data_IF_110209667081
#
_entry.id   IF_110209667081
#
_cell.length_a   1.000
_cell.length_b   1.000
_cell.length_c   1.000
_cell.angle_alpha   90.00
_cell.angle_beta   90.00
_cell.angle_gamma   90.00
#
_symmetry.space_group_name_H-M   'P 1'
#
loop_
_entity.id
_entity.type
_entity.pdbx_description
1 polymer ?
#
# COMPACT_ATOMS: atom_id res chain seq x y z
N UNK A 1 56.81 -10.29 -8.25
CA UNK A 1 56.29 -10.01 -7.34
C UNK A 1 55.93 -8.86 -7.81
N UNK A 2 55.26 -7.70 -8.44
CA UNK A 2 55.45 -6.39 -8.13
C UNK A 2 53.45 -6.12 -8.24
N UNK A 3 52.58 -7.29 -8.46
CA UNK A 3 50.92 -7.13 -7.94
C UNK A 3 50.37 -6.62 -6.45
N UNK A 4 51.02 -6.84 -5.74
CA UNK A 4 50.69 -6.68 -4.42
C UNK A 4 51.02 -5.22 -3.96
N UNK A 5 51.91 -4.64 -5.05
CA UNK A 5 52.12 -3.23 -4.67
C UNK A 5 51.20 -1.92 -5.02
N UNK A 6 50.31 -1.07 -3.86
CA UNK A 6 49.26 -0.57 -4.52
C UNK A 6 50.32 0.67 -5.13
N UNK A 7 51.30 0.99 -5.03
CA UNK A 7 52.23 1.98 -5.65
C UNK A 7 53.22 1.51 -6.49
N UNK A 8 53.11 1.42 -7.57
CA UNK A 8 54.37 0.98 -8.76
C UNK A 8 54.97 2.78 -9.26
N UNK A 9 56.56 2.32 -9.49
CA UNK A 9 57.20 3.19 -10.32
C UNK A 9 57.34 3.72 -11.38
N UNK A 10 56.70 4.70 -12.02
CA UNK A 10 56.15 5.20 -13.42
C UNK A 10 58.17 4.68 -13.84
N UNK A 11 58.01 4.13 -15.23
CA UNK A 11 59.14 3.53 -15.93
C UNK A 11 59.38 4.26 -17.42
N UNK A 12 58.19 5.62 -17.84
CA UNK A 12 58.18 6.66 -18.50
C UNK A 12 58.93 7.91 -17.93
N UNK A 13 60.39 8.00 -17.65
CA UNK A 13 60.99 8.85 -17.16
C UNK A 13 61.20 10.02 -16.09
N UNK A 14 59.46 9.59 -15.57
CA UNK A 14 59.41 10.49 -14.54
C UNK A 14 59.50 9.43 -13.16
N UNK A 15 60.17 9.93 -12.13
CA UNK A 15 60.57 8.67 -10.90
C UNK A 15 59.79 8.74 -10.65
N UNK A 16 58.14 8.88 -10.14
CA UNK A 16 56.85 9.36 -9.76
C UNK A 16 56.01 8.05 -9.46
N UNK A 17 55.68 7.64 -8.38
CA UNK A 17 54.62 6.88 -8.03
C UNK A 17 53.47 6.93 -8.57
N UNK A 18 52.84 5.77 -9.29
CA UNK A 18 51.93 5.88 -9.49
C UNK A 18 50.84 4.75 -9.02
N UNK A 19 49.53 4.82 -8.99
CA UNK A 19 48.38 4.04 -8.40
C UNK A 19 48.89 2.60 -9.37
N UNK A 20 49.09 1.30 -8.97
CA UNK A 20 48.33 -0.21 -9.62
C UNK A 20 47.23 -0.16 -9.61
N UNK A 21 46.79 -0.17 -11.03
CA UNK A 21 45.19 -0.65 -11.19
C UNK A 21 45.27 -2.25 -11.14
N UNK A 22 46.64 -2.81 -11.34
CA UNK A 22 46.30 -4.24 -11.12
C UNK A 22 46.66 -4.50 -9.83
N UNK A 23 46.58 -3.97 -8.61
CA UNK A 23 46.75 -4.31 -7.62
C UNK A 23 45.20 -4.97 -6.78
N UNK A 24 44.76 -6.28 -6.16
CA UNK A 24 44.02 -7.27 -6.32
C UNK A 24 43.01 -6.03 -5.05
N UNK A 25 43.58 -5.43 -4.18
CA UNK A 25 43.05 -4.78 -3.21
C UNK A 25 42.83 -3.05 -3.77
N UNK A 26 43.09 -2.99 -4.41
CA UNK A 26 42.83 -1.99 -5.17
C UNK A 26 41.79 -1.86 -6.02
N UNK A 27 41.56 -3.11 -6.67
CA UNK A 27 40.90 -3.85 -7.86
C UNK A 27 39.03 -4.06 -6.63
N UNK A 28 39.22 -4.34 -5.16
CA UNK A 28 38.73 -4.68 -4.80
C UNK A 28 37.53 -3.56 -3.71
N UNK A 29 38.72 -2.39 -4.02
CA UNK A 29 37.89 -1.08 -3.15
C UNK A 29 37.05 -0.54 -4.32
N UNK A 30 37.54 -0.62 -5.63
CA UNK A 30 36.99 -0.11 -6.98
C UNK A 30 35.79 -0.75 -6.66
N UNK A 31 35.69 -2.20 -6.97
CA UNK A 31 34.11 -3.02 -7.07
C UNK A 31 33.03 -2.89 -5.61
N UNK A 32 33.53 -2.90 -4.55
CA UNK A 32 33.32 -2.21 -3.69
C UNK A 32 32.79 -1.31 -2.94
N UNK A 33 33.14 -0.12 -3.77
CA UNK A 33 32.56 1.12 -3.86
C UNK A 33 31.64 1.41 -4.85
N UNK A 34 31.47 0.67 -5.98
CA UNK A 34 30.44 0.27 -7.27
C UNK A 34 29.29 -0.56 -6.76
N UNK A 35 29.44 -1.26 -6.13
CA UNK A 35 28.33 -2.18 -5.33
C UNK A 35 27.96 -1.41 -4.41
N UNK A 36 28.43 -0.82 -3.36
CA UNK A 36 27.97 0.30 -2.59
C UNK A 36 27.02 1.06 -3.06
N UNK A 37 27.75 1.93 -4.08
CA UNK A 37 27.10 2.90 -4.59
C UNK A 37 25.71 2.57 -5.54
N UNK A 38 25.70 1.38 -6.13
CA UNK A 38 24.47 0.66 -6.72
C UNK A 38 23.48 0.62 -5.86
N UNK A 39 24.01 -0.46 -4.46
CA UNK A 39 23.01 -0.90 -3.74
C UNK A 39 22.37 0.43 -2.93
N UNK A 40 23.23 1.63 -2.43
CA UNK A 40 22.55 2.58 -1.71
C UNK A 40 21.44 3.22 -3.16
N UNK A 41 21.52 3.38 -4.18
CA UNK A 41 21.19 3.86 -5.27
C UNK A 41 19.58 3.08 -5.45
N UNK A 42 19.77 1.73 -5.32
CA UNK A 42 18.73 0.51 -5.44
C UNK A 42 17.69 0.59 -4.25
N UNK A 43 18.33 1.00 -3.45
CA UNK A 43 17.33 1.21 -2.07
C UNK A 43 16.63 1.92 -1.99
N UNK A 44 17.83 3.34 -2.23
CA UNK A 44 17.08 4.71 -2.50
C UNK A 44 15.75 4.82 -3.52
N UNK A 45 15.46 4.55 -4.77
CA UNK A 45 14.64 3.77 -5.65
C UNK A 45 13.86 3.02 -5.10
N UNK A 46 14.23 1.99 -4.42
CA UNK A 46 12.95 1.07 -3.87
C UNK A 46 12.70 1.65 -2.60
N UNK A 47 12.14 2.28 -2.49
CA UNK A 47 11.70 2.48 -0.71
C UNK A 47 10.34 1.70 -0.08
N UNK A 48 10.16 1.46 -0.68
CA UNK A 48 9.12 -0.38 -1.25
C UNK A 48 9.57 -1.33 -0.20
N UNK A 49 11.02 -1.54 -0.16
CA UNK A 49 11.59 -3.06 0.35
C UNK A 49 11.57 -3.10 1.77
N UNK A 50 11.75 -1.99 2.48
CA UNK A 50 11.82 -1.41 3.96
C UNK A 50 10.19 -1.22 4.69
N UNK A 51 9.40 -0.56 3.52
CA UNK A 51 7.71 -0.70 3.85
C UNK A 51 7.45 -1.85 4.37
N UNK A 52 7.01 -1.83 5.54
CA UNK A 52 6.34 -3.20 6.12
C UNK A 52 4.89 -3.51 5.13
N UNK A 53 4.51 -4.49 4.66
CA UNK A 53 3.16 -5.27 3.43
C UNK A 53 1.93 -5.01 4.58
N UNK A 54 1.03 -4.68 4.31
CA UNK A 54 -0.08 -5.30 4.42
C UNK A 54 0.35 -7.00 4.49
N UNK A 55 -0.44 -7.32 5.78
CA UNK A 55 -0.62 -9.21 6.12
C UNK A 55 -2.00 -9.34 5.81
N UNK A 56 -2.50 -10.62 5.33
CA UNK A 56 -3.62 -10.93 5.80
C UNK A 56 -4.75 -10.61 6.46
N UNK A 57 -3.81 -10.89 7.62
CA UNK A 57 -4.41 -10.44 9.26
C UNK A 57 -4.72 -9.29 9.19
N UNK A 58 -3.91 -8.37 9.02
CA UNK A 58 -4.05 -7.16 9.45
C UNK A 58 -5.01 -6.54 8.55
N UNK A 59 -5.15 -6.41 7.35
CA UNK A 59 -6.04 -6.26 6.25
C UNK A 59 -7.54 -6.48 6.60
N UNK A 60 -7.87 -8.01 7.42
CA UNK A 60 -9.18 -7.74 7.77
C UNK A 60 -8.99 -7.58 9.15
N UNK A 61 -8.22 -7.60 10.33
CA UNK A 61 -9.03 -6.64 11.27
C UNK A 61 -8.89 -4.68 10.99
N UNK A 62 -8.55 -4.62 10.38
CA UNK A 62 -8.80 -3.22 9.67
C UNK A 62 -9.91 -2.71 8.96
N UNK A 63 -10.32 -3.47 7.93
CA UNK A 63 -11.48 -3.90 7.65
C UNK A 63 -12.43 -3.68 8.15
N UNK A 64 -12.33 -4.71 9.22
CA UNK A 64 -13.51 -5.23 10.48
C UNK A 64 -13.32 -3.46 11.38
N UNK A 65 -12.41 -3.21 11.71
CA UNK A 65 -12.42 -2.01 12.87
C UNK A 65 -13.29 -1.22 12.24
N UNK A 66 -12.63 -0.47 10.82
CA UNK A 66 -13.32 0.22 10.02
C UNK A 66 -14.95 0.12 9.61
N UNK A 67 -15.69 -1.44 9.27
CA UNK A 67 -17.02 -1.23 9.25
C UNK A 67 -18.00 -1.05 11.00
N UNK A 68 -17.01 -1.34 11.89
CA UNK A 68 -17.47 -1.29 13.46
C UNK A 68 -18.04 0.00 13.36
N UNK A 69 -17.31 0.94 12.90
CA UNK A 69 -17.01 2.70 13.11
C UNK A 69 -18.03 3.23 12.39
N UNK A 70 -18.08 2.94 10.96
CA UNK A 70 -19.13 3.24 10.10
C UNK A 70 -20.51 2.80 10.24
N UNK A 71 -20.88 1.61 10.95
CA UNK A 71 -22.37 0.85 11.53
C UNK A 71 -22.33 1.56 12.57
N UNK A 72 -21.63 2.25 13.61
CA UNK A 72 -22.12 3.31 14.54
C UNK A 72 -21.99 4.03 14.33
N UNK A 73 -21.62 4.97 13.37
CA UNK A 73 -21.61 6.45 12.94
C UNK A 73 -23.55 6.27 12.07
N UNK A 74 -23.48 5.72 11.42
CA UNK A 74 -24.99 5.65 10.65
C UNK A 74 -24.59 7.35 10.13
N UNK A 75 -23.64 7.39 9.79
CA UNK A 75 -24.06 8.76 8.74
C UNK A 75 -23.82 8.86 7.33
N UNK A 76 -23.47 8.01 7.05
CA UNK A 76 -22.65 7.34 5.42
C UNK A 76 -23.44 5.95 5.11
N UNK A 77 -23.51 5.74 3.63
CA UNK A 77 -24.32 4.11 3.32
C UNK A 77 -23.54 4.92 1.88
N UNK A 78 -23.91 3.02 1.51
CA UNK A 78 -23.72 3.04 -0.18
C UNK A 78 -23.85 3.58 -1.43
N UNK A 79 -25.41 4.37 -1.33
CA UNK A 79 -26.06 5.25 -1.69
C UNK A 79 -25.95 6.94 -1.95
N UNK A 80 -24.81 6.85 -0.71
CA UNK A 80 -24.37 8.88 -0.63
C UNK A 80 -23.84 9.65 -1.90
N UNK A 81 -24.54 10.49 -1.98
CA UNK A 81 -24.17 10.82 -2.82
C UNK A 81 -23.31 10.84 -3.55
N UNK A 82 -22.80 10.60 -4.75
CA UNK A 82 -21.66 10.69 -6.54
C UNK A 82 -20.63 9.09 -6.03
N UNK A 83 -21.06 8.55 -5.29
CA UNK A 83 -20.23 7.27 -5.40
C UNK A 83 -18.83 6.72 -4.38
N UNK A 84 -18.85 8.21 -3.86
CA UNK A 84 -17.27 8.31 -3.08
C UNK A 84 -17.15 7.27 -1.85
N UNK A 85 -18.17 6.40 -1.83
CA UNK A 85 -18.19 5.48 -0.50
C UNK A 85 -17.52 4.88 -0.30
N UNK A 86 -16.92 4.14 -1.97
CA UNK A 86 -15.29 3.51 -1.95
C UNK A 86 -14.24 3.82 -0.96
N UNK A 87 -14.48 5.31 -1.46
CA UNK A 87 -13.14 6.43 -0.72
C UNK A 87 -13.43 6.61 0.52
N UNK A 88 -14.50 6.60 1.33
CA UNK A 88 -14.87 6.80 2.71
C UNK A 88 -13.97 5.04 3.12
N UNK A 89 -14.71 4.46 2.75
CA UNK A 89 -14.12 3.01 3.13
C UNK A 89 -12.63 2.96 2.97
N UNK A 90 -11.96 3.36 2.47
CA UNK A 90 -10.48 3.21 1.99
C UNK A 90 -10.24 4.07 3.17
N UNK A 91 -10.34 5.07 3.54
CA UNK A 91 -9.92 6.19 4.35
C UNK A 91 -9.91 5.39 5.70
N UNK A 92 -11.22 5.07 6.03
CA UNK A 92 -11.46 4.27 6.97
C UNK A 92 -10.50 2.94 7.55
N UNK A 93 -10.90 2.25 6.15
CA UNK A 93 -9.40 0.95 6.68
C UNK A 93 -7.85 1.74 6.33
N UNK A 94 -7.50 2.69 6.19
CA UNK A 94 -6.13 3.17 6.30
C UNK A 94 -6.08 3.43 7.63
N UNK A 95 -7.25 3.71 7.95
CA UNK A 95 -6.94 4.50 9.50
C UNK A 95 -6.63 3.37 10.81
N UNK A 96 -7.45 2.24 10.50
CA UNK A 96 -7.42 1.26 11.23
C UNK A 96 -6.17 -0.05 11.18
N UNK A 97 -5.51 0.53 9.74
CA UNK A 97 -4.56 -0.40 9.44
C UNK A 97 -3.07 0.09 9.51
N UNK A 98 -2.05 -0.56 9.75
CA UNK A 98 -0.24 -0.41 9.72
C UNK A 98 0.42 0.24 8.22
N UNK A 99 -0.41 -0.77 7.61
CA UNK A 99 0.54 -0.64 5.94
C UNK A 99 -0.01 0.55 5.16
N UNK A 100 1.08 0.80 4.32
CA UNK A 100 1.27 2.13 3.18
C UNK A 100 -0.48 2.36 2.72
N UNK A 101 -0.83 3.60 2.62
CA UNK A 101 -2.43 3.99 2.38
C UNK A 101 -2.42 4.13 0.90
N UNK A 102 -1.75 3.66 -0.15
CA UNK A 102 -1.44 3.47 -1.17
C UNK A 102 -1.42 1.94 -1.57
N UNK A 103 -1.94 1.38 -0.80
CA UNK A 103 -1.53 -0.43 -1.31
C UNK A 103 -3.07 -0.54 -1.36
N UNK A 104 -4.04 -0.11 -0.30
CA UNK A 104 -5.50 -0.48 0.05
C UNK A 104 -6.23 -0.03 -1.48
N UNK A 105 -6.54 -0.76 -2.00
CA UNK A 105 -7.64 -0.72 -2.81
C UNK A 105 -9.00 -1.56 -3.00
N UNK A 106 -9.62 -0.38 -3.00
CA UNK A 106 -11.61 -0.58 -2.89
C UNK A 106 -12.30 -0.01 -4.16
N UNK A 107 -13.08 -1.55 -4.46
CA UNK A 107 -13.71 -1.61 -6.14
C UNK A 107 -14.78 -1.97 -5.55
N UNK A 108 -15.42 -1.09 -6.05
CA UNK A 108 -17.24 -1.75 -6.51
C UNK A 108 -17.62 -2.54 -7.20
N UNK A 109 -17.87 -3.33 -6.78
CA UNK A 109 -18.33 -4.72 -7.60
C UNK A 109 -19.19 -5.64 -7.61
N UNK A 110 -20.59 -4.63 -6.97
CA UNK A 110 -21.88 -4.50 -7.87
C UNK A 110 -22.60 -3.37 -8.44
N UNK A 111 -23.84 -3.04 -8.71
CA UNK A 111 -24.71 -2.27 -9.37
C UNK A 111 -23.86 -0.93 -8.29
N UNK A 112 -24.12 0.31 -8.40
CA UNK A 112 -23.92 1.24 -7.55
C UNK A 112 -25.46 0.47 -6.30
N UNK A 113 -25.59 1.45 -5.48
CA UNK A 113 -26.97 1.26 -4.65
C UNK A 113 -27.84 2.69 -4.97
N UNK A 114 -28.91 2.21 -5.56
CA UNK A 114 -29.68 3.40 -5.99
C UNK A 114 -30.14 4.14 -4.43
N UNK A 115 -30.43 5.36 -4.64
CA UNK A 115 -31.05 6.22 -3.11
C UNK A 115 -31.93 7.01 -3.74
N UNK A 116 -32.69 6.91 -2.57
CA UNK A 116 -34.02 8.22 -2.53
C UNK A 116 -34.00 8.79 -1.71
N UNK A 117 -33.74 9.99 -1.55
CA UNK A 117 -34.42 11.14 -0.56
C UNK A 117 -35.63 10.97 0.43
N UNK A 118 -36.12 11.19 -0.78
CA UNK A 118 -37.93 10.86 -0.75
C UNK A 118 -38.63 9.91 -0.07
N UNK A 119 -38.48 8.97 -0.39
CA UNK A 119 -38.72 7.74 0.01
C UNK A 119 -38.50 7.14 1.48
N UNK A 120 -36.60 7.10 1.28
CA UNK A 120 -35.80 6.68 2.21
C UNK A 120 -36.07 4.85 1.17
N UNK A 121 -35.15 4.01 1.89
CA UNK A 121 -35.29 2.61 1.58
C UNK A 121 -33.45 1.48 1.77
N UNK A 122 -33.74 0.74 1.38
CA UNK A 122 -33.04 -0.14 1.50
C UNK A 122 -31.85 0.07 0.81
N UNK A 123 -30.54 0.05 0.44
CA UNK A 123 -29.51 0.59 -0.13
C UNK A 123 -28.00 -0.73 0.05
N UNK A 124 -28.26 -1.37 -0.90
CA UNK A 124 -27.65 -2.55 -0.90
C UNK A 124 -26.01 -2.30 -2.20
N UNK A 125 -25.40 -2.38 -1.65
CA UNK A 125 -23.64 -2.30 -2.33
C UNK A 125 -22.46 -3.70 -2.03
N UNK A 126 -21.86 -3.74 -2.73
CA UNK A 126 -20.84 -4.86 -2.31
C UNK A 126 -19.22 -4.19 -3.43
N UNK A 127 -18.20 -4.14 -2.42
CA UNK A 127 -16.94 -3.72 -2.33
C UNK A 127 -16.25 -4.95 -2.12
N UNK A 128 -14.89 -4.65 -3.24
CA UNK A 128 -13.66 -5.68 -2.83
C UNK A 128 -12.58 -5.09 -2.61
N UNK A 129 -12.33 -5.29 -1.33
CA UNK A 129 -10.97 -4.98 -0.80
C UNK A 129 -9.95 -5.62 -0.91
N UNK A 130 -8.71 -5.24 -1.37
CA UNK A 130 -7.26 -5.85 -1.40
C UNK A 130 -6.22 -4.99 -1.30
N UNK A 131 -5.16 -5.46 -0.66
CA UNK A 131 -3.98 -4.65 -0.11
C UNK A 131 -2.79 -5.56 -0.86
N UNK A 132 -1.90 -4.81 -1.43
CA UNK A 132 -0.60 -5.24 -2.35
C UNK A 132 0.44 -5.08 -1.35
N UNK A 133 0.80 -6.23 -1.59
CA UNK A 133 1.56 -7.31 -0.31
C UNK A 133 0.75 -8.32 0.00
N UNK A 134 -0.45 -8.16 -0.06
CA UNK A 134 -1.48 -9.74 0.30
C UNK A 134 -2.34 -10.52 -0.96
N UNK A 135 -1.90 -11.54 -0.76
CA UNK A 135 -2.71 -12.16 -1.81
C UNK A 135 -4.50 -11.95 -1.32
N UNK A 136 -4.61 -11.38 -0.24
CA UNK A 136 -5.82 -11.72 0.64
C UNK A 136 -6.74 -10.65 -0.25
N UNK A 137 -7.84 -10.66 -0.79
CA UNK A 137 -9.23 -9.99 -0.74
C UNK A 137 -10.53 -10.36 -0.21
N UNK A 138 -10.93 -9.71 0.19
CA UNK A 138 -12.21 -9.77 0.83
C UNK A 138 -13.05 -8.87 0.59
N UNK A 139 -14.71 -9.65 0.13
CA UNK A 139 -16.03 -9.21 -0.13
C UNK A 139 -16.58 -8.36 0.92
N UNK A 140 -16.45 -7.21 0.58
CA UNK A 140 -17.38 -6.42 1.89
C UNK A 140 -18.88 -6.07 0.56
N UNK A 141 -20.03 -6.40 2.12
CA UNK A 141 -21.74 -6.32 1.68
C UNK A 141 -21.70 -5.17 2.81
N UNK A 142 -22.46 -4.07 1.89
CA UNK A 142 -23.29 -3.06 2.60
C UNK A 142 -24.63 -2.86 2.32
N UNK A 143 -25.45 -3.03 3.75
CA UNK A 143 -26.54 -2.99 3.60
C UNK A 143 -26.99 -1.47 4.51
N UNK A 144 -27.65 -0.74 4.14
CA UNK A 144 -28.34 0.62 5.04
C UNK A 144 -29.48 0.91 4.41
N UNK A 145 -30.18 0.85 5.55
CA UNK A 145 -31.47 2.05 5.87
C UNK A 145 -31.53 3.16 5.91
N UNK A 146 -31.64 3.46 4.72
CA UNK A 146 -32.04 5.20 4.33
C UNK A 146 -33.40 5.74 5.13
N UNK A 147 -33.05 7.21 5.93
CA UNK A 147 -34.09 7.64 6.82
C UNK A 147 -35.19 8.35 5.42
N UNK A 148 -36.59 8.25 5.09
CA UNK A 148 -37.14 9.21 4.46
C UNK A 148 -36.89 10.55 5.06
N UNK A 149 -36.96 11.15 4.26
CA UNK A 149 -36.96 12.69 4.54
C UNK A 149 -35.90 13.50 5.14
N UNK A 150 -34.81 12.89 5.87
CA UNK A 150 -33.93 12.94 6.84
C UNK A 150 -32.47 12.62 6.63
N UNK A 151 -31.45 13.37 7.46
CA UNK A 151 -30.05 12.80 6.99
C UNK A 151 -29.36 11.48 7.59
N UNK A 152 -28.87 10.94 6.72
CA UNK A 152 -28.41 9.77 7.58
C UNK A 152 -29.23 8.27 8.14
N UNK A 153 -28.87 7.33 8.27
CA UNK A 153 -29.13 6.51 7.85
C UNK A 153 -29.90 5.51 9.62
N UNK A 154 -30.72 4.86 9.28
CA UNK A 154 -31.34 4.14 10.56
C UNK A 154 -30.72 2.77 11.01
N UNK A 155 -29.66 2.02 10.15
CA UNK A 155 -29.25 1.18 10.64
C UNK A 155 -27.69 1.04 9.32
N UNK A 156 -26.83 0.57 9.39
CA UNK A 156 -25.96 0.67 7.97
C UNK A 156 -24.85 -1.04 9.11
N UNK A 157 -25.18 -1.68 8.30
CA UNK A 157 -24.73 -3.33 8.59
C UNK A 157 -23.75 -3.37 7.36
N UNK A 158 -22.76 -4.43 7.40
CA UNK A 158 -21.72 -4.98 6.71
C UNK A 158 -21.69 -6.54 7.24
N UNK A 159 -21.71 -7.28 6.41
CA UNK A 159 -20.86 -8.67 5.95
C UNK A 159 -19.64 -9.06 5.30
N UNK A 160 -18.42 -9.68 5.94
CA UNK A 160 -17.51 -9.35 5.28
C UNK A 160 -16.86 -11.27 5.29
N UNK A 161 -16.49 -11.37 3.70
CA UNK A 161 -16.65 -12.87 3.15
C UNK A 161 -15.08 -12.34 2.94
N UNK A 162 -14.61 -13.76 2.66
CA UNK A 162 -13.35 -13.88 2.48
C UNK A 162 -12.88 -14.37 1.11
N UNK A 163 -12.32 -13.58 -0.01
CA UNK A 163 -12.47 -13.43 -1.33
C UNK A 163 -12.40 -12.66 -1.41
N UNK A 164 -12.85 -12.26 -3.48
CA UNK A 164 -13.03 -10.91 -4.08
C UNK A 164 -14.63 -11.30 -4.22
N UNK A 165 -15.13 -10.31 -4.06
CA UNK A 165 -16.89 -9.89 -4.94
C UNK A 165 -16.39 -10.14 -6.55
#
# INVERSE_FOLDING_TARGET
MSDDRVFVRSKWGTNRYVYNAANPIGMALIIGSLLFAAAGMFFLYHPDLFKGGWDGGDLRKAVSGATAELSAEKALGPGGDSGLYGDVLKQKINEHGHGPEDAVKVVLASKPAESDLWSGGLEEASYTVSARGTGTALCLHVSAMKKAKAMGYDSVDFTVDDGAC
#
